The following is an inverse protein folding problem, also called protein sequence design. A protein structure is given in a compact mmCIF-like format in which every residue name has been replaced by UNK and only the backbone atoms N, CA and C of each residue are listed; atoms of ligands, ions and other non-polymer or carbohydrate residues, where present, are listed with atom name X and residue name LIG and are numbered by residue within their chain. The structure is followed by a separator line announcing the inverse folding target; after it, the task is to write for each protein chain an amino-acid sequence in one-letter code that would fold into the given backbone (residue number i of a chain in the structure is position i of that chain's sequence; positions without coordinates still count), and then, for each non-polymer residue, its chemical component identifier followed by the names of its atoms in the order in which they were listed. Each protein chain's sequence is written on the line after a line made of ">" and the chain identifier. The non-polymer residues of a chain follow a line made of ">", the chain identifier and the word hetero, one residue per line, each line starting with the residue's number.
data_IF_622419211511
#
_entry.id   IF_622419211511
#
_cell.length_a   1.000
_cell.length_b   1.000
_cell.length_c   1.000
_cell.angle_alpha   90.00
_cell.angle_beta   90.00
_cell.angle_gamma   90.00
#
_symmetry.space_group_name_H-M   'P 1'
#
loop_
_entity.id
_entity.type
_entity.pdbx_description
1 polymer ?
#
# COMPACT_ATOMS: atom_id res chain seq x y z
N UNK A 1 21.09 12.39 -31.26
CA UNK A 1 19.87 11.59 -31.30
C UNK A 1 20.12 10.63 -31.11
N UNK A 2 20.98 10.32 -30.90
CA UNK A 2 21.64 8.37 -30.23
C UNK A 2 20.30 8.10 -29.31
N UNK A 3 20.59 7.07 -28.74
CA UNK A 3 20.36 6.29 -27.50
C UNK A 3 21.62 5.39 -26.81
N UNK A 4 22.23 6.35 -25.67
CA UNK A 4 23.28 5.70 -25.91
C UNK A 4 23.61 4.40 -24.56
N UNK A 5 22.60 3.99 -23.93
CA UNK A 5 22.19 3.30 -22.53
C UNK A 5 21.07 2.32 -23.30
N UNK A 6 19.97 2.53 -24.56
CA UNK A 6 19.96 1.50 -24.93
C UNK A 6 18.52 0.95 -24.41
N UNK A 7 17.91 2.32 -23.56
CA UNK A 7 16.61 1.97 -22.77
C UNK A 7 14.81 2.22 -23.69
N UNK A 8 15.43 2.62 -24.80
CA UNK A 8 14.21 3.31 -25.98
C UNK A 8 13.95 4.52 -25.69
N UNK A 9 14.75 5.62 -24.93
CA UNK A 9 14.71 6.89 -24.93
C UNK A 9 15.91 7.48 -25.93
N UNK A 10 15.69 8.91 -26.26
CA UNK A 10 16.91 9.04 -27.04
C UNK A 10 17.39 10.23 -26.25
N UNK A 11 19.26 10.49 -26.37
CA UNK A 11 19.92 11.04 -24.95
C UNK A 11 19.62 12.79 -25.28
N UNK A 12 18.71 13.00 -25.95
CA UNK A 12 17.71 14.46 -25.96
C UNK A 12 16.45 14.39 -25.15
N UNK A 13 15.60 13.25 -25.26
CA UNK A 13 14.54 12.88 -24.40
C UNK A 13 15.07 12.97 -22.71
N UNK A 14 15.99 11.74 -22.77
CA UNK A 14 16.77 11.58 -21.15
C UNK A 14 16.94 13.48 -20.68
N UNK A 15 18.14 14.02 -21.66
CA UNK A 15 18.20 15.32 -20.86
C UNK A 15 16.77 16.27 -20.79
N UNK A 16 15.98 16.08 -21.49
CA UNK A 16 14.60 16.86 -21.41
C UNK A 16 13.52 16.47 -20.43
N UNK A 17 13.76 15.00 -19.40
CA UNK A 17 12.98 14.48 -18.79
C UNK A 17 14.09 14.64 -17.85
N UNK A 18 15.23 14.85 -17.80
CA UNK A 18 15.83 14.55 -16.24
C UNK A 18 16.32 13.41 -15.78
N UNK A 19 16.53 12.90 -16.75
CA UNK A 19 17.35 11.00 -16.85
C UNK A 19 18.68 11.05 -17.02
N UNK A 20 19.68 10.38 -17.14
CA UNK A 20 20.63 10.29 -17.14
C UNK A 20 20.74 9.57 -18.70
N UNK A 21 21.40 9.95 -19.86
CA UNK A 21 21.22 9.66 -21.24
C UNK A 21 22.81 8.02 -21.41
N UNK A 22 22.99 7.55 -20.02
CA UNK A 22 23.75 6.79 -20.21
C UNK A 22 23.69 5.84 -19.43
N UNK A 23 22.70 6.41 -18.87
CA UNK A 23 21.79 5.41 -17.90
C UNK A 23 20.89 4.45 -17.78
N UNK A 24 20.15 3.47 -18.24
CA UNK A 24 19.10 3.12 -18.47
C UNK A 24 18.11 3.15 -17.28
N UNK A 25 18.35 3.39 -16.32
CA UNK A 25 17.89 2.99 -15.14
C UNK A 25 18.09 4.25 -14.14
N UNK A 26 17.65 5.18 -13.83
CA UNK A 26 18.45 6.37 -13.77
C UNK A 26 17.90 6.16 -12.15
N UNK A 27 16.90 5.88 -11.37
CA UNK A 27 16.70 5.87 -10.02
C UNK A 27 17.26 4.66 -9.13
N UNK A 28 17.44 3.96 -10.19
CA UNK A 28 18.24 1.90 -10.06
C UNK A 28 17.39 1.60 -9.01
N UNK A 29 15.87 1.59 -9.50
CA UNK A 29 14.85 0.66 -8.88
C UNK A 29 14.82 -0.89 -9.55
N UNK A 30 15.25 -0.76 -10.96
CA UNK A 30 15.22 -1.99 -11.94
C UNK A 30 14.07 -1.80 -12.97
N UNK A 31 13.42 -1.02 -13.14
CA UNK A 31 12.61 -0.68 -14.56
C UNK A 31 13.83 0.41 -15.24
N UNK A 32 13.62 0.70 -16.19
CA UNK A 32 14.49 1.38 -17.31
C UNK A 32 13.76 2.36 -17.75
N UNK A 33 14.09 3.50 -17.31
CA UNK A 33 13.41 5.01 -18.01
C UNK A 33 12.50 4.96 -19.56
N UNK A 34 12.97 4.49 -20.14
CA UNK A 34 12.09 4.34 -21.62
C UNK A 34 10.57 3.33 -21.20
N UNK A 35 10.96 1.72 -20.42
CA UNK A 35 9.70 1.33 -20.05
C UNK A 35 8.71 2.88 -19.49
N UNK A 36 9.41 3.11 -18.23
CA UNK A 36 8.43 3.98 -17.27
C UNK A 36 7.96 5.00 -18.00
N UNK A 37 8.29 5.85 -18.88
CA UNK A 37 8.44 7.02 -19.87
C UNK A 37 7.24 6.50 -20.72
N UNK A 38 7.25 4.94 -21.50
CA UNK A 38 6.24 4.48 -22.41
C UNK A 38 4.91 4.04 -21.98
N UNK A 39 5.33 3.96 -20.64
CA UNK A 39 3.86 3.24 -19.77
C UNK A 39 3.38 1.67 -20.22
N UNK A 40 2.25 1.54 -19.70
CA UNK A 40 1.38 0.39 -20.19
C UNK A 40 -0.27 0.50 -20.49
N UNK A 41 -0.53 -0.03 -21.64
CA UNK A 41 -2.10 0.28 -21.67
C UNK A 41 -3.16 -0.43 -21.10
N UNK A 42 -3.14 -0.96 -20.08
CA UNK A 42 -3.93 -1.69 -19.38
C UNK A 42 -5.57 -1.28 -19.06
N UNK A 43 -6.52 -2.15 -18.88
CA UNK A 43 -8.07 -1.65 -18.64
C UNK A 43 -8.15 -0.91 -17.09
N UNK A 44 -9.12 0.24 -16.58
CA UNK A 44 -9.08 0.67 -15.30
C UNK A 44 -10.18 -0.11 -14.94
N UNK A 45 -10.69 0.05 -13.27
CA UNK A 45 -11.69 -0.55 -12.46
C UNK A 45 -13.29 -0.54 -13.76
N UNK A 46 -13.29 0.44 -14.62
CA UNK A 46 -14.76 0.92 -15.33
C UNK A 46 -14.43 0.30 -16.61
N UNK A 47 -13.06 -0.51 -16.85
CA UNK A 47 -13.15 -1.54 -18.09
C UNK A 47 -12.77 -0.68 -19.39
N UNK A 48 -12.45 0.84 -19.15
CA UNK A 48 -12.05 1.88 -19.77
C UNK A 48 -10.38 1.46 -20.20
N UNK A 49 -9.84 1.36 -21.25
CA UNK A 49 -8.10 1.13 -21.75
C UNK A 49 -7.83 3.01 -21.41
N UNK A 50 -7.16 2.80 -20.20
CA UNK A 50 -5.84 3.44 -19.34
C UNK A 50 -4.50 3.42 -19.57
N UNK A 51 -3.42 4.61 -19.85
CA UNK A 51 -2.30 4.38 -20.12
C UNK A 51 -1.56 4.54 -18.96
N UNK A 52 -0.87 3.71 -18.30
CA UNK A 52 -0.18 3.81 -16.57
C UNK A 52 1.15 4.28 -17.09
N UNK A 53 1.69 5.11 -16.38
CA UNK A 53 3.15 5.65 -16.46
C UNK A 53 3.43 5.45 -14.81
N UNK A 54 5.11 5.27 -14.45
CA UNK A 54 5.29 5.54 -13.13
C UNK A 54 6.81 6.68 -13.46
N UNK A 55 7.12 7.44 -12.90
CA UNK A 55 8.28 8.20 -12.78
C UNK A 55 9.58 7.62 -12.65
N UNK A 56 10.02 8.01 -13.97
CA UNK A 56 11.75 7.49 -14.09
C UNK A 56 13.12 7.98 -12.84
N UNK A 57 12.27 8.93 -12.50
CA UNK A 57 13.48 9.74 -11.63
C UNK A 57 13.17 9.41 -9.82
N UNK A 58 11.52 8.52 -9.73
CA UNK A 58 11.50 7.76 -8.58
C UNK A 58 11.18 6.68 -8.57
N UNK A 59 12.35 6.19 -7.80
CA UNK A 59 12.58 4.50 -7.50
C UNK A 59 11.18 3.93 -6.34
N UNK A 60 9.80 4.58 -6.58
CA UNK A 60 8.78 4.03 -6.02
C UNK A 60 7.63 5.63 -5.95
N UNK A 61 6.90 5.05 -7.42
CA UNK A 61 6.08 5.87 -7.85
C UNK A 61 4.62 6.37 -6.88
N UNK A 62 4.17 5.39 -6.24
CA UNK A 62 2.74 5.30 -5.59
C UNK A 62 3.26 5.43 -4.40
N UNK A 63 4.27 5.30 -4.13
CA UNK A 63 4.83 5.53 -2.35
C UNK A 63 4.17 4.85 -1.55
N UNK A 64 4.20 3.24 -2.12
CA UNK A 64 3.60 2.12 -1.17
C UNK A 64 4.69 1.55 -0.56
N UNK A 65 5.37 1.43 -0.67
CA UNK A 65 6.89 1.12 0.15
C UNK A 65 7.29 -0.21 -0.69
N UNK A 66 6.90 -0.30 -1.65
CA UNK A 66 7.89 -1.33 -3.06
C UNK A 66 8.12 -0.37 -4.34
N UNK A 67 9.19 -0.64 -4.35
CA UNK A 67 10.17 -0.26 -5.74
C UNK A 67 9.06 -0.63 -6.99
N UNK A 68 9.37 0.45 -8.21
CA UNK A 68 8.60 0.01 -9.19
C UNK A 68 9.21 -0.58 -10.14
N UNK A 69 10.79 -0.88 -10.47
CA UNK A 69 11.31 -2.24 -10.86
C UNK A 69 10.85 -3.59 -10.24
N UNK A 70 10.27 -3.52 -8.92
CA UNK A 70 10.27 -5.55 -8.19
C UNK A 70 8.76 -5.33 -9.15
N UNK A 71 7.71 -4.38 -8.75
CA UNK A 71 6.50 -4.56 -9.62
C UNK A 71 6.49 -5.29 -10.74
N UNK A 72 7.10 -4.32 -11.67
CA UNK A 72 7.28 -4.44 -12.91
C UNK A 72 7.36 -6.23 -13.36
N UNK A 73 8.78 -6.46 -12.70
CA UNK A 73 9.44 -7.37 -12.76
C UNK A 73 7.90 -8.52 -12.27
N UNK A 74 7.56 -8.34 -11.77
CA UNK A 74 6.42 -9.55 -11.20
C UNK A 74 5.60 -9.73 -12.36
N UNK A 75 5.37 -11.31 -13.10
CA UNK A 75 4.70 -11.38 -13.82
C UNK A 75 4.14 -13.09 -13.51
N UNK A 76 3.28 -12.98 -12.97
CA UNK A 76 3.08 -14.70 -12.12
C UNK A 76 1.97 -15.03 -13.70
N UNK A 77 1.52 -14.35 -14.34
CA UNK A 77 0.80 -14.75 -15.51
C UNK A 77 1.72 -15.25 -16.35
N UNK A 78 2.78 -14.39 -17.14
CA UNK A 78 3.42 -14.50 -17.73
C UNK A 78 3.37 -13.60 -19.35
N UNK A 79 2.57 -12.45 -19.28
CA UNK A 79 2.05 -11.68 -20.12
C UNK A 79 2.78 -10.34 -20.59
N UNK A 80 3.92 -10.23 -19.54
CA UNK A 80 4.54 -9.13 -20.12
C UNK A 80 4.07 -8.10 -19.36
N UNK A 81 3.00 -8.05 -18.58
CA UNK A 81 2.52 -6.79 -18.15
C UNK A 81 2.60 -6.49 -16.44
N UNK A 82 2.19 -5.46 -15.70
CA UNK A 82 2.13 -5.75 -14.56
C UNK A 82 0.93 -6.17 -13.85
N UNK A 83 1.18 -7.60 -12.56
CA UNK A 83 -0.35 -8.06 -12.67
C UNK A 83 -1.27 -7.15 -11.48
N UNK A 84 -2.51 -7.37 -11.41
CA UNK A 84 -3.29 -6.76 -11.09
C UNK A 84 -4.27 -7.92 -9.84
N UNK A 85 -3.39 -8.36 -8.54
CA UNK A 85 -3.30 -9.08 -7.94
C UNK A 85 -4.60 -8.84 -7.28
N UNK A 86 -5.28 -8.59 -6.80
CA UNK A 86 -6.56 -8.63 -6.35
C UNK A 86 -7.62 -8.10 -7.23
N UNK A 87 -7.27 -7.86 -8.16
CA UNK A 87 -8.34 -7.74 -9.86
C UNK A 87 -9.30 -6.35 -9.63
N UNK A 88 -8.65 -5.29 -8.59
CA UNK A 88 -10.12 -4.77 -9.24
C UNK A 88 -9.51 -3.49 -10.05
N UNK A 89 -8.79 -3.75 -10.69
CA UNK A 89 -8.53 -2.65 -11.70
C UNK A 89 -7.34 -1.60 -11.49
N UNK A 90 -7.15 -1.65 -10.74
CA UNK A 90 -5.43 -1.20 -10.38
C UNK A 90 -4.26 -2.03 -10.54
N UNK A 91 -3.49 -2.13 -11.27
CA UNK A 91 -2.51 -3.11 -12.01
C UNK A 91 -1.47 -2.72 -10.59
N UNK A 92 -0.48 -3.60 -9.71
CA UNK A 92 -0.15 -3.22 -8.64
C UNK A 92 1.25 -2.46 -8.60
N UNK A 93 2.06 -2.22 -9.70
CA UNK A 93 2.85 -1.34 -9.89
C UNK A 93 2.01 0.13 -9.08
N UNK A 94 0.99 0.53 -9.43
CA UNK A 94 0.10 1.81 -9.03
C UNK A 94 -0.78 1.47 -7.84
N UNK A 95 -1.10 -0.04 -7.23
CA UNK A 95 -2.11 -0.07 -6.20
C UNK A 95 -1.29 0.14 -4.93
N UNK A 96 -2.30 0.62 -3.61
CA UNK A 96 -1.51 1.17 -2.41
C UNK A 96 -1.90 -0.40 -1.82
N UNK A 97 -2.75 -1.50 -1.77
CA UNK A 97 -3.47 -2.56 -1.41
C UNK A 97 -3.35 -3.80 -2.55
N UNK A 98 -1.91 -4.14 -2.75
CA UNK A 98 -2.04 -5.40 -4.15
C UNK A 98 -2.94 -6.47 -3.68
N UNK A 99 -3.41 -6.61 -2.64
CA UNK A 99 -4.36 -7.99 -2.52
C UNK A 99 -6.04 -7.64 -1.96
N UNK A 100 -6.14 -6.32 -1.67
CA UNK A 100 -7.33 -5.55 -1.39
C UNK A 100 -7.89 -6.38 0.25
N UNK A 101 -6.81 -6.49 0.72
CA UNK A 101 -7.00 -7.13 1.93
C UNK A 101 -7.33 -5.73 3.27
N UNK A 102 -7.23 -4.36 3.07
CA UNK A 102 -7.28 -3.10 3.03
C UNK A 102 -5.94 -3.00 4.24
N UNK A 103 -4.84 -3.50 4.18
CA UNK A 103 -3.92 -2.96 5.13
C UNK A 103 -2.67 -2.25 3.71
N UNK A 104 -2.48 -1.65 3.77
CA UNK A 104 -1.52 -1.29 3.05
C UNK A 104 -0.05 -1.78 2.99
N UNK A 105 0.68 -1.64 1.34
CA UNK A 105 1.63 -2.42 1.23
C UNK A 105 3.07 -2.03 2.09
N UNK A 106 3.21 -1.23 2.06
CA UNK A 106 4.38 -0.58 3.05
C UNK A 106 3.72 -0.75 4.63
N UNK A 107 2.39 -1.55 4.92
CA UNK A 107 3.11 -1.97 6.36
C UNK A 107 2.18 -3.61 6.35
N UNK A 108 2.01 -4.06 4.99
CA UNK A 108 1.65 -5.40 5.03
C UNK A 108 2.99 -6.03 4.64
N UNK A 109 2.93 -7.39 5.97
CA UNK A 109 3.76 -8.53 5.75
C UNK A 109 3.89 -9.33 4.56
N UNK A 110 2.53 -9.12 3.79
CA UNK A 110 2.31 -10.38 2.80
C UNK A 110 1.12 -9.20 1.69
N UNK A 111 2.22 -8.05 1.07
CA UNK A 111 1.15 -7.74 0.10
C UNK A 111 0.62 -7.80 -0.87
N UNK A 112 1.08 -9.08 -1.32
CA UNK A 112 0.55 -9.61 -2.26
C UNK A 112 -0.22 -10.97 -2.26
N UNK A 113 -0.84 -11.04 -0.79
CA UNK A 113 -1.22 -12.30 -0.67
C UNK A 113 -1.98 -12.48 0.75
N UNK A 114 -3.40 -12.47 0.77
CA UNK A 114 -4.41 -12.39 1.83
C UNK A 114 -4.94 -13.68 1.77
N UNK A 115 -5.23 -13.91 3.04
CA UNK A 115 -6.24 -15.52 3.66
C UNK A 115 -7.79 -14.85 3.53
N UNK A 116 -8.32 -14.74 2.28
CA UNK A 116 -9.46 -14.17 1.72
C UNK A 116 -10.94 -15.87 2.18
N UNK A 117 -10.19 -16.67 2.71
CA UNK A 117 -11.42 -17.65 2.90
C UNK A 117 -11.17 -18.30 4.24
N UNK A 118 -10.34 -18.62 5.39
CA UNK A 118 -10.32 -19.02 6.66
C UNK A 118 -10.54 -17.99 7.68
N UNK A 119 -11.82 -17.61 8.28
CA UNK A 119 -12.17 -17.50 9.62
C UNK A 119 -11.74 -16.30 9.96
N UNK A 120 -12.66 -15.72 10.84
CA UNK A 120 -12.83 -14.58 11.51
C UNK A 120 -12.42 -15.74 12.84
N UNK A 121 -11.45 -15.36 13.14
CA UNK A 121 -10.95 -15.63 14.86
C UNK A 121 -11.74 -15.01 15.82
N UNK A 122 -12.12 -15.56 16.70
CA UNK A 122 -13.47 -15.43 17.55
C UNK A 122 -13.27 -16.67 18.85
N UNK A 123 -14.07 -16.27 19.96
CA UNK A 123 -14.03 -17.21 20.69
C UNK A 123 -14.37 -18.32 21.11
N UNK A 124 -15.40 -18.68 19.89
CA UNK A 124 -16.11 -19.39 19.35
C UNK A 124 -15.17 -20.76 18.69
N UNK A 125 -13.85 -19.89 17.77
CA UNK A 125 -13.10 -20.16 16.95
C UNK A 125 -11.74 -19.61 17.29
N UNK A 126 -10.81 -19.83 17.55
CA UNK A 126 -9.78 -19.63 18.01
C UNK A 126 -8.89 -19.75 16.94
N UNK A 127 -7.52 -18.64 16.72
CA UNK A 127 -6.35 -19.01 16.29
C UNK A 127 -5.91 -19.98 16.45
N UNK A 128 -5.76 -21.08 16.23
CA UNK A 128 -4.78 -21.96 16.15
C UNK A 128 -3.31 -22.82 15.50
N UNK A 129 -2.00 -22.33 15.49
CA UNK A 129 -1.33 -22.49 14.98
C UNK A 129 0.04 -24.04 15.62
N UNK A 130 -0.21 -24.91 14.92
CA UNK A 130 0.56 -26.11 14.63
C UNK A 130 1.32 -26.30 14.04
N UNK A 131 2.81 -26.26 15.10
CA UNK A 131 3.95 -26.69 14.08
C UNK A 131 4.42 -28.07 13.81
N UNK A 132 4.64 -28.72 12.99
CA UNK A 132 4.89 -30.34 13.13
C UNK A 132 6.31 -30.13 12.43
N UNK A 133 6.86 -31.62 12.50
CA UNK A 133 8.15 -31.68 11.85
C UNK A 133 9.38 -31.01 12.60
N UNK A 134 9.25 -30.49 13.62
CA UNK A 134 10.50 -29.42 14.26
C UNK A 134 12.02 -30.59 14.13
N UNK A 135 12.94 -29.48 13.86
CA UNK A 135 14.47 -30.29 14.18
C UNK A 135 15.17 -30.09 15.23
N UNK A 136 15.95 -30.63 15.52
CA UNK A 136 16.52 -30.41 16.86
C UNK A 136 17.37 -29.35 16.02
N UNK A 137 18.02 -27.98 17.10
CA UNK A 137 18.56 -27.36 17.27
C UNK A 137 18.71 -26.61 15.67
N UNK A 138 17.47 -26.40 14.90
CA UNK A 138 17.16 -25.71 13.71
C UNK A 138 15.78 -24.41 14.87
N UNK A 139 16.43 -23.56 14.32
CA UNK A 139 15.72 -21.69 14.55
C UNK A 139 14.15 -21.91 13.74
N UNK A 140 12.95 -21.73 14.45
CA UNK A 140 12.00 -21.51 13.50
C UNK A 140 11.59 -20.33 13.67
N UNK A 141 11.15 -19.15 12.65
CA UNK A 141 10.31 -17.71 12.50
C UNK A 141 9.13 -18.29 12.00
N UNK A 142 8.30 -17.69 13.28
CA UNK A 142 6.69 -17.38 12.93
C UNK A 142 6.30 -15.65 12.81
N UNK A 143 5.79 -15.30 11.86
CA UNK A 143 5.11 -14.15 11.81
C UNK A 143 3.90 -13.88 11.68
N UNK A 144 2.91 -13.13 12.13
CA UNK A 144 1.59 -13.03 11.36
C UNK A 144 1.19 -11.68 11.44
N UNK A 145 0.29 -11.64 10.83
CA UNK A 145 -0.43 -9.86 10.59
C UNK A 145 -2.14 -10.82 10.45
N UNK A 146 -2.59 -9.47 11.83
CA UNK A 146 -4.27 -9.94 11.88
C UNK A 146 -4.84 -9.09 11.35
N UNK A 147 -5.99 -8.69 10.50
CA UNK A 147 -6.96 -7.78 10.10
C UNK A 147 -8.51 -7.75 11.03
N UNK A 148 -8.67 -6.88 12.13
CA UNK A 148 -9.93 -6.71 12.46
C UNK A 148 -10.84 -7.10 11.25
N UNK A 149 -12.13 -8.04 11.39
CA UNK A 149 -13.28 -8.22 10.69
C UNK A 149 -13.95 -6.50 10.08
N UNK A 150 -14.03 -5.45 10.85
CA UNK A 150 -14.35 -4.30 10.37
C UNK A 150 -12.98 -3.50 9.76
N UNK A 151 -12.69 -3.63 8.78
CA UNK A 151 -11.37 -2.59 8.15
C UNK A 151 -11.29 -1.27 8.46
N UNK A 152 -12.85 -0.94 9.17
CA UNK A 152 -12.09 0.98 9.46
C UNK A 152 -11.29 0.96 10.82
N UNK A 153 -11.21 -0.27 11.79
CA UNK A 153 -11.15 -0.28 13.06
C UNK A 153 -9.42 -0.43 12.37
N UNK A 154 -8.59 -1.30 11.47
CA UNK A 154 -7.11 -0.24 11.09
C UNK A 154 -6.98 0.67 11.10
N UNK A 155 -7.83 2.05 11.20
CA UNK A 155 -7.30 3.49 10.75
C UNK A 155 -7.44 3.94 11.85
N UNK A 156 -7.81 3.73 13.05
CA UNK A 156 -8.78 3.76 14.68
C UNK A 156 -7.09 4.57 15.22
N UNK A 157 -6.32 4.05 14.93
CA UNK A 157 -5.10 4.39 15.73
C UNK A 157 -4.72 5.88 14.56
N UNK A 158 -5.26 6.48 13.73
CA UNK A 158 -4.54 7.06 12.73
C UNK A 158 -5.88 8.01 12.47
N UNK A 159 -7.02 8.31 13.18
CA UNK A 159 -7.86 9.00 13.37
C UNK A 159 -8.17 9.68 14.70
N UNK A 160 -8.81 10.89 14.76
CA UNK A 160 -9.15 11.40 15.87
C UNK A 160 -10.74 11.02 15.92
N UNK A 161 -10.86 10.79 17.23
CA UNK A 161 -12.45 9.98 17.62
C UNK A 161 -13.13 10.92 18.31
N UNK A 162 -14.20 10.74 18.44
CA UNK A 162 -15.14 11.34 19.34
C UNK A 162 -15.39 10.31 20.20
N UNK A 163 -15.38 11.02 21.68
CA UNK A 163 -15.98 9.87 23.15
C UNK A 163 -17.15 9.57 22.59
N UNK A 164 -17.74 7.82 22.40
CA UNK A 164 -19.38 7.61 22.59
C UNK A 164 -20.14 8.60 23.73
N UNK A 165 -20.77 9.23 23.05
CA UNK A 165 -22.06 10.19 23.60
C UNK A 165 -22.61 8.96 24.95
N UNK A 166 -22.45 9.32 25.96
CA UNK A 166 -22.82 8.68 27.40
C UNK A 166 -21.87 7.31 27.56
N UNK A 167 -20.90 7.10 27.10
CA UNK A 167 -20.08 6.06 27.76
C UNK A 167 -19.80 6.49 29.57
N UNK A 168 -20.53 5.52 30.65
CA UNK A 168 -20.05 5.51 31.53
C UNK A 168 -19.52 4.16 32.47
N UNK A 169 -19.31 3.23 31.29
CA UNK A 169 -18.57 1.83 31.81
C UNK A 169 -16.78 2.24 31.27
N UNK A 170 -16.26 2.69 30.54
CA UNK A 170 -14.56 2.70 30.20
C UNK A 170 -14.06 3.09 31.51
N UNK A 171 -12.93 2.92 31.68
CA UNK A 171 -12.30 3.25 32.37
C UNK A 171 -11.45 4.86 32.13
N UNK A 172 -11.44 5.49 30.90
CA UNK A 172 -11.42 6.88 30.85
C UNK A 172 -12.89 7.12 30.13
N UNK A 173 -13.59 8.46 30.51
CA UNK A 173 -14.68 8.77 30.06
C UNK A 173 -14.69 10.28 30.29
N UNK A 174 -15.25 10.71 28.75
CA UNK A 174 -15.51 12.40 28.90
C UNK A 174 -16.54 12.57 29.79
N UNK A 175 -15.72 13.48 30.77
CA UNK A 175 -17.10 14.03 31.89
C UNK A 175 -17.79 15.41 31.33
N UNK A 176 -17.01 16.27 29.98
CA UNK A 176 -17.27 17.73 30.01
C UNK A 176 -17.91 17.41 28.22
N UNK A 177 -17.79 16.41 27.79
CA UNK A 177 -18.46 16.48 26.37
C UNK A 177 -18.19 17.36 25.37
N UNK A 178 -16.51 17.57 25.56
CA UNK A 178 -16.01 19.10 24.92
C UNK A 178 -15.00 17.63 24.27
N UNK A 179 -14.65 17.95 22.68
CA UNK A 179 -13.60 18.25 21.97
C UNK A 179 -12.33 18.92 21.76
N UNK A 180 -11.27 18.12 21.08
CA UNK A 180 -10.05 19.33 21.36
C UNK A 180 -10.76 20.50 20.35
N UNK A 181 -11.51 20.68 19.91
CA UNK A 181 -11.70 22.14 18.82
C UNK A 181 -12.42 23.04 20.10
N UNK A 182 -13.24 22.32 20.93
CA UNK A 182 -14.10 23.52 21.88
C UNK A 182 -12.72 23.93 22.99
N UNK A 183 -11.53 23.47 23.06
CA UNK A 183 -10.40 23.87 24.14
C UNK A 183 -9.50 24.80 23.15
N UNK A 184 -9.24 24.70 22.10
CA UNK A 184 -8.86 25.30 20.90
C UNK A 184 -9.17 25.90 19.72
N UNK A 185 -9.65 26.86 19.92
CA UNK A 185 -10.72 27.61 17.89
C UNK A 185 -9.72 28.03 17.17
N UNK A 186 -8.35 28.42 17.95
CA UNK A 186 -7.67 28.82 16.66
C UNK A 186 -7.05 27.57 15.71
N UNK A 187 -7.31 26.23 15.93
CA UNK A 187 -6.92 25.54 14.82
C UNK A 187 -8.12 25.57 13.82
N UNK A 188 -7.97 25.67 12.85
CA UNK A 188 -8.45 25.89 11.07
C UNK A 188 -8.71 24.80 11.34
N UNK A 189 -10.14 23.80 11.63
CA UNK A 189 -10.43 22.45 11.33
C UNK A 189 -12.04 22.94 12.12
N UNK A 190 -13.07 21.98 11.65
CA UNK A 190 -14.22 21.74 12.14
C UNK A 190 -14.30 20.79 13.03
N UNK A 191 -15.34 20.47 14.00
CA UNK A 191 -15.68 19.54 15.09
C UNK A 191 -15.43 18.23 14.59
N UNK A 192 -15.83 17.75 13.55
CA UNK A 192 -15.57 16.23 13.38
C UNK A 192 -14.34 15.79 12.62
N UNK A 193 -13.25 16.81 12.69
CA UNK A 193 -11.43 16.97 12.18
C UNK A 193 -10.92 16.49 13.26
N UNK A 194 -11.65 16.54 14.32
CA UNK A 194 -11.03 16.93 15.97
C UNK A 194 -11.25 16.01 16.96
N UNK A 195 -11.80 14.93 17.11
CA UNK A 195 -12.43 14.56 18.42
C UNK A 195 -11.72 14.67 19.67
N UNK A 196 -11.93 13.75 20.44
CA UNK A 196 -11.26 14.23 21.77
C UNK A 196 -10.22 13.10 22.55
N UNK A 197 -10.22 12.11 21.32
CA UNK A 197 -9.41 11.17 21.74
C UNK A 197 -8.57 10.90 20.48
N UNK A 198 -7.59 10.24 20.65
CA UNK A 198 -6.34 10.07 19.71
C UNK A 198 -5.75 8.71 20.13
N UNK A 199 -5.94 7.83 19.49
CA UNK A 199 -5.64 6.26 20.15
C UNK A 199 -4.27 5.77 19.24
#
# INVERSE_FOLDING_TARGET
>A
TGDDDGDGLTNLSDCLLGTLPGNADTDNDGALDGQEVAGVALADRSGDLVTWYSDPLNADSNNDGIPDGKEWNLDSNGDGLPDDTDGDGVPDLWDDDNDGDGVRDNLDLSPYASTKTVATFSDNSPFQLTMNDLAEFKLVKVEFQFRPTNPDHLWYTQNVLDWPDNDRQGQIQDADGATFYDVDNTLAMSPNDNGDVRL
#
